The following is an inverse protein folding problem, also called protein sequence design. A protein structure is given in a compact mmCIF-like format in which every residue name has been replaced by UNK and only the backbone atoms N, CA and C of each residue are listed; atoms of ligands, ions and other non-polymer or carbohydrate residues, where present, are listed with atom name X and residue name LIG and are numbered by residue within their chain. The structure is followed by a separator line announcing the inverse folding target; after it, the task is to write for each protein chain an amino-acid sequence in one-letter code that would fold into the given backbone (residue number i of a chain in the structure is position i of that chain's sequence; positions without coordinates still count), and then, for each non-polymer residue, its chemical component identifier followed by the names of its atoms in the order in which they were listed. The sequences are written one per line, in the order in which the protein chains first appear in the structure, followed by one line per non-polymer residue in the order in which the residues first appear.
data_IF_724569305857
#
_entry.id   IF_724569305857
#
_cell.length_a   1.000
_cell.length_b   1.000
_cell.length_c   1.000
_cell.angle_alpha   90.00
_cell.angle_beta   90.00
_cell.angle_gamma   90.00
#
_symmetry.space_group_name_H-M   'P 1'
#
loop_
_entity.id
_entity.type
_entity.pdbx_description
1 polymer ?
#
# COMPACT_ATOMS: atom_id res chain seq x y z
N UNK A 1 12.64 13.40 -11.74
CA UNK A 1 11.52 12.83 -10.38
C UNK A 1 10.74 13.71 -10.20
N UNK A 2 9.70 12.91 -9.87
CA UNK A 2 8.45 13.53 -9.13
C UNK A 2 8.84 14.37 -7.81
N UNK A 3 7.89 15.77 -8.20
CA UNK A 3 8.00 17.30 -7.42
C UNK A 3 7.40 16.39 -6.15
N UNK A 4 7.18 16.85 -5.11
CA UNK A 4 6.36 16.45 -3.34
C UNK A 4 5.18 16.97 -3.65
N UNK A 5 4.60 17.18 -5.17
CA UNK A 5 3.12 17.13 -5.94
C UNK A 5 2.71 15.65 -5.20
N UNK A 6 1.61 15.41 -4.54
CA UNK A 6 1.71 14.43 -3.84
C UNK A 6 0.08 13.64 -5.10
N UNK A 7 -0.45 14.94 -5.79
CA UNK A 7 -1.35 14.45 -6.79
C UNK A 7 -0.79 13.64 -8.60
N UNK A 8 -1.99 13.16 -8.92
CA UNK A 8 -1.34 12.09 -9.99
C UNK A 8 0.06 11.41 -9.99
N UNK A 9 0.34 10.52 -8.87
CA UNK A 9 1.97 10.06 -8.31
C UNK A 9 1.74 9.08 -8.85
N UNK A 10 0.73 8.29 -9.92
CA UNK A 10 0.97 6.87 -10.32
C UNK A 10 1.54 6.88 -11.73
N UNK A 11 2.48 6.86 -12.00
CA UNK A 11 3.01 6.55 -13.80
C UNK A 11 2.10 6.09 -14.68
N UNK A 12 1.74 4.95 -14.53
CA UNK A 12 0.62 4.42 -15.45
C UNK A 12 -0.50 5.16 -15.43
N UNK A 13 -1.29 5.78 -14.68
CA UNK A 13 -2.51 6.12 -14.08
C UNK A 13 -2.78 7.33 -13.89
N UNK A 14 -3.63 8.21 -14.08
CA UNK A 14 -3.93 9.55 -13.78
C UNK A 14 -5.08 9.47 -12.68
N UNK A 15 -4.28 8.32 -11.72
CA UNK A 15 -4.87 8.59 -10.11
C UNK A 15 -4.70 9.88 -9.10
N UNK A 16 -5.76 10.59 -9.07
CA UNK A 16 -6.15 11.75 -8.34
C UNK A 16 -5.46 11.22 -6.65
N UNK A 17 -4.75 11.36 -6.14
CA UNK A 17 -4.88 10.87 -5.05
C UNK A 17 -5.67 11.87 -3.67
N UNK A 18 -5.55 12.80 -4.15
CA UNK A 18 -6.90 13.86 -3.62
C UNK A 18 -8.35 13.86 -3.62
N UNK A 19 -8.41 12.69 -4.78
CA UNK A 19 -10.09 13.25 -5.01
C UNK A 19 -10.40 11.86 -3.75
N UNK A 20 -10.74 12.48 -2.31
CA UNK A 20 -11.53 11.99 -1.34
C UNK A 20 -12.63 10.96 -1.81
N UNK A 21 -14.24 11.75 -2.44
CA UNK A 21 -15.16 11.34 -2.73
C UNK A 21 -15.16 9.98 -4.06
N UNK A 22 -14.26 9.99 -4.95
CA UNK A 22 -14.19 8.88 -5.42
C UNK A 22 -12.99 7.58 -5.14
N UNK A 23 -11.96 8.07 -4.21
CA UNK A 23 -11.02 7.27 -4.12
C UNK A 23 -11.12 5.93 -3.54
N UNK A 24 -12.16 5.76 -3.20
CA UNK A 24 -12.23 4.22 -2.29
C UNK A 24 -14.09 3.82 -3.45
N UNK A 25 -14.19 4.40 -4.46
CA UNK A 25 -15.25 3.77 -5.37
C UNK A 25 -15.21 3.80 -6.70
N UNK A 26 -13.98 4.53 -6.90
CA UNK A 26 -13.55 4.68 -8.13
C UNK A 26 -12.34 3.25 -8.35
N UNK A 27 -12.41 2.04 -9.01
CA UNK A 27 -11.42 0.86 -9.07
C UNK A 27 -10.62 0.93 -10.03
N UNK A 28 -10.98 1.37 -11.34
CA UNK A 28 -10.25 1.65 -12.67
C UNK A 28 -9.96 3.04 -12.79
N UNK A 29 -8.79 3.88 -12.69
CA UNK A 29 -8.20 5.28 -13.04
C UNK A 29 -7.78 5.25 -14.42
N UNK A 30 -7.94 6.32 -15.43
CA UNK A 30 -7.65 6.55 -17.05
C UNK A 30 -6.31 6.06 -16.80
N UNK A 31 -6.07 5.62 -17.79
CA UNK A 31 -4.76 5.22 -18.09
C UNK A 31 -3.67 6.75 -18.55
N UNK A 32 -2.76 7.03 -18.20
CA UNK A 32 -2.15 8.38 -18.92
C UNK A 32 -1.30 7.99 -20.21
N UNK A 33 -1.99 8.78 -20.77
CA UNK A 33 -1.68 8.89 -22.39
C UNK A 33 -0.86 9.91 -23.34
N UNK A 34 -0.49 11.20 -22.16
CA UNK A 34 0.20 12.19 -22.37
C UNK A 34 1.30 12.35 -21.62
N UNK A 35 2.36 12.23 -21.53
CA UNK A 35 3.67 12.72 -20.20
C UNK A 35 4.25 14.16 -20.95
N UNK A 36 3.82 15.43 -20.37
CA UNK A 36 4.24 16.69 -20.54
C UNK A 36 4.74 16.92 -19.19
N UNK A 37 6.42 17.37 -19.60
CA UNK A 37 7.02 17.74 -18.10
C UNK A 37 6.20 18.96 -17.61
N UNK A 38 6.14 19.23 -16.14
CA UNK A 38 5.30 19.87 -15.96
C UNK A 38 4.13 19.97 -15.29
N UNK A 39 3.42 19.17 -16.00
CA UNK A 39 2.01 17.93 -15.84
C UNK A 39 1.83 17.57 -14.87
N UNK A 40 0.51 17.29 -14.19
CA UNK A 40 0.38 16.04 -13.74
C UNK A 40 1.32 15.18 -13.01
N UNK A 41 1.98 15.93 -12.07
CA UNK A 41 3.45 15.46 -11.75
C UNK A 41 4.88 14.60 -12.17
N UNK A 42 4.49 15.24 -13.84
CA UNK A 42 5.47 14.54 -14.50
C UNK A 42 6.91 16.09 -14.65
N UNK A 43 7.70 15.31 -14.36
CA UNK A 43 9.00 16.33 -14.30
C UNK A 43 10.19 16.44 -15.50
N UNK A 44 10.10 15.19 -16.19
CA UNK A 44 10.99 15.06 -17.47
C UNK A 44 10.07 14.14 -18.45
N UNK A 45 10.54 14.03 -19.76
CA UNK A 45 10.36 13.16 -20.64
C UNK A 45 10.76 11.50 -20.17
N UNK A 46 9.29 11.01 -20.48
CA UNK A 46 9.78 9.34 -20.11
C UNK A 46 10.99 8.58 -21.17
N UNK A 47 11.74 8.19 -20.63
CA UNK A 47 13.01 7.46 -21.24
C UNK A 47 12.58 6.22 -21.84
N UNK A 48 11.73 5.41 -21.50
CA UNK A 48 11.20 4.25 -21.82
C UNK A 48 9.75 4.23 -22.38
N UNK A 49 9.75 3.40 -23.19
CA UNK A 49 7.89 3.48 -23.68
C UNK A 49 7.13 2.48 -22.73
N UNK A 50 5.77 3.57 -22.54
CA UNK A 50 5.21 3.63 -21.58
C UNK A 50 4.46 2.44 -21.44
N UNK A 51 4.46 1.81 -22.48
CA UNK A 51 3.23 0.40 -22.86
C UNK A 51 4.03 -0.43 -22.42
N UNK A 52 5.95 -0.53 -22.26
CA UNK A 52 6.76 -1.45 -21.72
C UNK A 52 7.32 -1.43 -20.25
N UNK A 53 6.57 0.01 -19.52
CA UNK A 53 6.90 -0.24 -18.28
C UNK A 53 5.85 -1.12 -17.62
N UNK A 54 6.11 -2.15 -16.85
CA UNK A 54 5.12 -3.14 -15.69
C UNK A 54 6.05 -3.01 -14.97
N UNK A 55 5.13 -2.73 -13.44
CA UNK A 55 5.17 -2.77 -12.43
C UNK A 55 5.11 -4.25 -11.62
N UNK A 56 6.18 -4.26 -10.96
CA UNK A 56 6.47 -5.78 -10.43
C UNK A 56 5.52 -5.92 -9.18
N UNK A 57 4.20 -6.90 -9.27
CA UNK A 57 2.92 -6.79 -8.64
C UNK A 57 3.09 -7.17 -7.59
N UNK A 58 4.47 -7.99 -7.17
CA UNK A 58 4.99 -8.26 -5.96
C UNK A 58 5.73 -7.08 -5.11
N UNK A 59 6.40 -6.43 -5.26
CA UNK A 59 7.02 -5.20 -4.61
C UNK A 59 5.59 -4.24 -4.06
N UNK A 60 4.74 -3.83 -5.01
CA UNK A 60 3.45 -3.14 -5.02
C UNK A 60 2.62 -3.92 -3.40
N UNK A 61 2.50 -5.11 -3.32
CA UNK A 61 1.47 -5.85 -2.93
C UNK A 61 2.39 -6.14 -1.56
N UNK A 62 3.55 -6.44 -1.37
CA UNK A 62 4.41 -6.47 -0.34
C UNK A 62 4.71 -4.66 0.26
N UNK A 63 4.86 -4.03 -0.57
CA UNK A 63 4.76 -2.68 -0.05
C UNK A 63 3.38 -2.14 0.30
N UNK A 64 1.97 -2.72 0.31
CA UNK A 64 0.75 -2.16 0.86
C UNK A 64 0.62 -2.87 2.27
N UNK A 65 0.96 -4.31 1.60
CA UNK A 65 0.78 -4.78 3.25
C UNK A 65 1.63 -4.57 4.76
N UNK A 66 2.67 -4.22 4.14
CA UNK A 66 3.90 -3.08 5.22
C UNK A 66 3.09 -2.36 5.72
N UNK A 67 2.76 -1.40 4.97
CA UNK A 67 1.23 -0.25 5.37
C UNK A 67 0.40 -0.27 6.38
N UNK A 68 -0.10 -1.36 5.87
CA UNK A 68 -1.22 -1.82 6.25
C UNK A 68 -1.07 -2.33 8.00
N UNK A 69 0.03 -3.18 8.39
CA UNK A 69 0.92 -3.36 9.49
C UNK A 69 1.11 -2.44 10.03
N UNK A 70 1.85 -1.19 9.70
CA UNK A 70 2.07 0.00 10.09
C UNK A 70 0.95 0.86 10.54
N UNK A 71 0.16 0.50 10.14
CA UNK A 71 -1.43 1.31 10.29
C UNK A 71 -1.82 1.03 11.91
N UNK A 72 -1.74 -0.71 12.30
CA UNK A 72 -2.08 -1.37 12.88
C UNK A 72 -1.84 -0.34 14.76
N UNK A 73 -3.17 -0.46 15.35
CA UNK A 73 -2.60 -0.14 16.39
C UNK A 73 -1.70 -1.11 17.53
N UNK A 74 -0.48 -0.51 18.50
CA UNK A 74 0.12 -1.61 19.29
C UNK A 74 -0.65 -2.17 20.09
N UNK A 75 -1.83 -1.72 20.74
CA UNK A 75 -2.46 -2.50 21.97
C UNK A 75 -3.71 -3.22 21.13
N UNK A 76 -4.04 -3.25 19.87
CA UNK A 76 -5.04 -4.04 18.78
C UNK A 76 -4.94 -5.30 18.93
N UNK A 77 -6.51 -6.08 19.08
CA UNK A 77 -5.74 -7.21 19.01
C UNK A 77 -5.21 -8.13 17.33
N UNK A 78 -5.58 -7.26 16.12
CA UNK A 78 -4.51 -8.07 15.16
C UNK A 78 -3.18 -7.51 15.62
N UNK A 79 -2.63 -6.54 15.88
CA UNK A 79 -1.17 -6.64 16.49
C UNK A 79 -0.98 -7.77 17.06
N UNK A 80 -1.31 -7.63 18.21
CA UNK A 80 -0.86 -8.52 19.60
C UNK A 80 -1.12 -10.29 18.88
N UNK A 81 -1.81 -10.52 18.19
CA UNK A 81 -1.98 -11.97 17.17
C UNK A 81 -0.61 -11.70 16.53
N UNK A 82 -0.40 -10.70 15.27
CA UNK A 82 1.21 -10.54 14.89
C UNK A 82 1.77 -11.03 15.64
N UNK A 83 2.23 -10.01 16.70
CA UNK A 83 3.77 -10.63 18.20
C UNK A 83 3.60 -11.71 18.66
N UNK A 84 2.50 -12.66 19.06
CA UNK A 84 2.18 -13.78 18.69
C UNK A 84 2.65 -14.74 18.01
N UNK A 85 2.55 -14.78 16.96
CA UNK A 85 2.81 -15.35 15.87
C UNK A 85 4.59 -15.25 15.60
N UNK A 86 4.59 -14.14 16.07
CA UNK A 86 6.21 -14.07 15.56
C UNK A 86 7.27 -13.50 16.76
N UNK A 87 7.03 -14.42 17.42
CA UNK A 87 8.04 -13.84 19.08
C UNK A 87 9.15 -13.89 18.58
N UNK A 88 9.97 -14.43 17.61
CA UNK A 88 11.27 -14.54 17.42
C UNK A 88 11.57 -12.61 16.69
N UNK A 89 11.08 -11.95 16.16
CA UNK A 89 10.60 -10.58 15.80
C UNK A 89 10.33 -9.67 17.12
N UNK A 90 11.77 -8.87 17.24
CA UNK A 90 11.15 -8.13 18.08
C UNK A 90 9.84 -6.87 17.47
N UNK A 91 9.25 -6.07 18.33
CA UNK A 91 7.91 -4.98 18.51
C UNK A 91 8.27 -4.31 17.67
N UNK A 92 9.09 -3.66 17.74
CA UNK A 92 9.46 -2.38 16.65
C UNK A 92 9.77 -2.95 15.46
N UNK A 93 10.40 -4.34 14.91
CA UNK A 93 9.91 -4.79 13.50
C UNK A 93 8.66 -4.96 13.27
N UNK A 94 7.71 -5.80 14.38
CA UNK A 94 6.37 -5.93 13.65
C UNK A 94 5.43 -4.62 13.44
N UNK A 95 5.96 -3.40 14.52
CA UNK A 95 5.53 -2.68 13.94
C UNK A 95 5.63 -1.53 12.97
N UNK A 96 6.91 -1.58 12.49
CA UNK A 96 7.23 -1.00 10.91
C UNK A 96 7.17 -2.00 9.65
N UNK A 97 6.17 -3.67 10.20
CA UNK A 97 6.09 -4.35 9.04
C UNK A 97 7.38 -4.69 8.42
N UNK A 98 8.41 -4.93 9.33
CA UNK A 98 9.45 -5.03 8.94
C UNK A 98 9.41 -7.02 8.74
N UNK A 99 9.02 -7.94 7.83
CA UNK A 99 8.96 -9.11 7.60
C UNK A 99 9.74 -9.20 6.34
N UNK A 100 10.41 -10.63 5.93
CA UNK A 100 10.69 -10.99 5.48
C UNK A 100 9.71 -11.64 4.01
N UNK A 101 9.83 -11.76 3.23
CA UNK A 101 8.99 -11.75 1.71
C UNK A 101 7.71 -13.32 2.68
N UNK A 102 8.47 -14.66 2.64
CA UNK A 102 7.96 -15.78 3.37
C UNK A 102 6.98 -15.18 4.56
N UNK A 103 7.43 -13.83 5.57
CA UNK A 103 6.82 -13.72 6.88
C UNK A 103 5.55 -12.96 6.54
N UNK A 104 5.99 -12.01 5.56
CA UNK A 104 4.66 -11.33 5.16
C UNK A 104 3.68 -11.62 4.06
N UNK A 105 3.56 -12.45 3.57
CA UNK A 105 3.03 -13.72 2.90
C UNK A 105 2.26 -14.43 4.16
N UNK A 106 2.31 -14.76 4.98
CA UNK A 106 1.83 -15.50 6.26
C UNK A 106 0.79 -14.94 7.49
N UNK A 107 1.23 -13.41 7.41
CA UNK A 107 0.62 -12.46 7.94
C UNK A 107 -0.91 -12.28 7.65
N UNK A 108 -1.43 -12.22 6.21
CA UNK A 108 -2.18 -12.51 5.09
C UNK A 108 -2.88 -13.66 4.81
N UNK A 109 -2.13 -14.70 5.25
CA UNK A 109 -2.68 -16.05 4.66
C UNK A 109 -3.84 -16.72 5.73
N UNK A 110 -3.56 -16.45 6.86
CA UNK A 110 -4.64 -16.54 7.70
C UNK A 110 -6.26 -16.72 8.13
N UNK A 111 -7.36 -17.06 8.42
CA UNK A 111 -8.27 -16.62 8.51
C UNK A 111 -8.43 -15.52 9.70
N UNK A 112 -7.68 -16.34 10.98
CA UNK A 112 -7.88 -15.26 11.80
C UNK A 112 -7.60 -13.97 11.66
N UNK A 113 -6.55 -13.56 11.29
CA UNK A 113 -6.28 -12.38 10.85
C UNK A 113 -7.08 -11.16 9.99
N UNK A 114 -7.99 -11.90 9.37
CA UNK A 114 -9.25 -11.19 8.81
C UNK A 114 -10.14 -10.95 9.68
N UNK A 115 -10.33 -12.05 10.61
CA UNK A 115 -10.92 -11.83 11.01
C UNK A 115 -11.06 -11.06 12.81
N UNK A 116 -10.09 -11.10 12.78
CA UNK A 116 -9.19 -9.62 13.95
C UNK A 116 -9.26 -8.45 13.59
N UNK A 117 -9.26 -8.29 11.91
CA UNK A 117 -9.34 -6.95 11.14
C UNK A 117 -10.77 -6.55 11.31
N UNK A 118 -11.66 -7.53 10.97
CA UNK A 118 -12.93 -7.08 10.80
C UNK A 118 -13.88 -6.83 12.81
N UNK A 119 -12.92 -7.16 13.69
CA UNK A 119 -13.51 -7.09 15.04
C UNK A 119 -13.15 -5.96 15.23
N UNK A 120 -11.78 -5.67 14.99
CA UNK A 120 -11.29 -3.92 14.84
C UNK A 120 -12.62 -2.84 14.29
N UNK A 121 -12.98 -3.25 13.06
CA UNK A 121 -13.92 -2.45 12.41
C UNK A 121 -15.42 -2.25 13.02
N UNK A 122 -15.75 -2.96 14.14
CA UNK A 122 -16.85 -2.94 14.53
C UNK A 122 -16.89 -2.16 16.19
N UNK A 123 -15.82 -1.92 16.83
CA UNK A 123 -15.38 -0.84 18.22
C UNK A 123 -15.21 0.65 17.92
N UNK A 124 -15.29 1.05 17.05
CA UNK A 124 -15.25 2.38 15.78
C UNK A 124 -16.56 2.91 15.63
N UNK A 125 -17.78 2.39 15.97
CA UNK A 125 -18.70 2.67 15.69
C UNK A 125 -19.40 3.19 16.58
#
# INVERSE_FOLDING_TARGET
MQKGYTKFCCFLYEWDSRDRKNHYIRKKWPPRKKFIPGTKNISHEPLVNTQCVFLPPLQVKLGLRKIFVKALGREGVTFLHLRNKFKHLSEAKVKEGLFIGPQIKAVFRGEEFEKNCQKQKKQSG
#
